data_IF_969709633589
#
_entry.id   IF_969709633589
#
_cell.length_a   1.000
_cell.length_b   1.000
_cell.length_c   1.000
_cell.angle_alpha   90.00
_cell.angle_beta   90.00
_cell.angle_gamma   90.00
#
_symmetry.space_group_name_H-M   'P 1'
#
loop_
_entity.id
_entity.type
_entity.pdbx_description
1 polymer ?
#
# COMPACT_ATOMS: atom_id res chain seq x y z
N UNK A 1 2.15 -9.47 -15.69
CA UNK A 1 2.39 -8.41 -15.26
C UNK A 1 1.38 -8.40 -14.13
N UNK A 2 1.93 -6.98 -12.94
CA UNK A 2 0.48 -6.49 -11.70
C UNK A 2 0.66 -5.52 -12.14
N UNK A 3 -0.57 -4.46 -11.99
CA UNK A 3 -0.88 -3.31 -11.67
C UNK A 3 -0.90 -3.04 -10.20
N UNK A 4 -0.35 -1.86 -9.78
CA UNK A 4 -0.37 -1.33 -8.55
C UNK A 4 -0.81 0.13 -8.15
N UNK A 5 -2.08 0.04 -7.91
CA UNK A 5 -2.55 1.28 -7.45
C UNK A 5 -2.00 1.88 -6.41
N UNK A 6 -1.28 3.04 -6.10
CA UNK A 6 -1.01 3.71 -4.82
C UNK A 6 -1.99 4.82 -4.50
N UNK A 7 -3.15 4.33 -3.78
CA UNK A 7 -3.89 5.35 -3.49
C UNK A 7 -3.88 5.63 -2.07
N UNK A 8 -4.08 7.18 -2.16
CA UNK A 8 -4.66 7.97 -1.07
C UNK A 8 -6.11 8.27 -0.58
N UNK A 9 -6.02 7.50 0.50
CA UNK A 9 -7.33 7.82 1.24
C UNK A 9 -7.34 8.41 1.82
N UNK A 10 -6.49 9.53 2.04
CA UNK A 10 -6.35 11.25 2.70
C UNK A 10 -6.68 10.76 4.18
N UNK A 11 -8.04 10.66 5.38
CA UNK A 11 -8.19 10.76 6.50
C UNK A 11 -9.13 9.04 6.84
N UNK A 12 -9.43 8.25 5.42
CA UNK A 12 -9.96 7.13 5.58
C UNK A 12 -11.58 7.72 5.47
N UNK A 13 -11.83 8.87 5.97
CA UNK A 13 -13.26 8.92 5.55
C UNK A 13 -14.33 8.29 4.52
N UNK A 14 -15.54 8.16 4.47
CA UNK A 14 -15.64 7.36 3.02
C UNK A 14 -16.02 9.25 2.30
N UNK A 15 -16.61 9.90 3.26
CA UNK A 15 -16.58 11.59 2.55
C UNK A 15 -15.56 12.02 2.09
N UNK A 16 -14.35 11.56 2.30
CA UNK A 16 -12.95 12.49 2.16
C UNK A 16 -11.87 11.54 1.25
N UNK A 17 -13.09 10.43 0.36
CA UNK A 17 -12.20 10.11 -0.12
C UNK A 17 -12.54 10.21 -2.24
N UNK A 18 -11.39 10.90 -2.92
CA UNK A 18 -11.89 11.43 -4.03
C UNK A 18 -12.75 9.97 -4.58
N UNK A 19 -13.14 10.01 -5.93
CA UNK A 19 -13.63 9.27 -7.05
C UNK A 19 -13.00 8.67 -7.22
N UNK A 20 -11.61 9.38 -7.80
CA UNK A 20 -10.49 8.13 -8.33
C UNK A 20 -9.89 7.18 -7.56
N UNK A 21 -9.38 7.84 -6.06
CA UNK A 21 -9.58 6.86 -5.08
C UNK A 21 -10.77 5.66 -5.06
N UNK A 22 -11.73 5.96 -5.28
CA UNK A 22 -12.81 4.80 -4.69
C UNK A 22 -12.93 4.06 -6.06
N UNK A 23 -12.68 4.64 -7.39
CA UNK A 23 -12.69 3.53 -8.04
C UNK A 23 -11.38 2.63 -8.64
N UNK A 24 -10.36 3.30 -8.14
CA UNK A 24 -8.83 2.16 -7.86
C UNK A 24 -9.34 1.16 -6.80
N UNK A 25 -10.10 1.35 -5.83
CA UNK A 25 -10.42 0.21 -4.42
C UNK A 25 -10.81 -0.42 -5.07
N UNK A 26 -12.19 -0.13 -6.33
CA UNK A 26 -13.67 -0.78 -6.51
C UNK A 26 -12.71 -1.77 -7.78
N UNK A 27 -11.49 -1.69 -8.50
CA UNK A 27 -11.36 -1.90 -9.69
C UNK A 27 -10.46 -3.09 -8.53
N UNK A 28 -9.84 -3.08 -8.09
CA UNK A 28 -8.81 -3.80 -7.22
C UNK A 28 -9.10 -5.19 -7.28
N UNK A 29 -8.13 -6.62 -7.56
CA UNK A 29 -8.34 -7.65 -7.03
C UNK A 29 -8.21 -7.90 -6.07
N UNK A 30 -6.99 -7.21 -5.62
CA UNK A 30 -6.19 -7.38 -4.17
C UNK A 30 -6.14 -6.13 -3.64
N UNK A 31 -6.57 -5.66 -2.39
CA UNK A 31 -6.45 -4.47 -1.42
C UNK A 31 -4.98 -4.92 -0.32
N UNK A 32 -4.21 -4.44 -0.16
CA UNK A 32 -3.25 -4.27 0.30
C UNK A 32 -3.28 -3.36 1.56
N UNK A 33 -3.54 -4.19 2.85
CA UNK A 33 -3.93 -2.94 4.02
C UNK A 33 -2.62 -2.92 4.75
N UNK A 34 -1.58 -1.80 4.87
CA UNK A 34 -0.43 -1.72 6.11
C UNK A 34 -1.12 -1.60 7.41
N UNK A 35 -0.10 -2.74 8.44
CA UNK A 35 -0.56 -2.61 9.91
C UNK A 35 0.70 -1.55 10.42
N UNK A 36 0.36 -0.99 11.15
CA UNK A 36 1.66 -0.14 12.00
C UNK A 36 1.28 -0.18 13.58
N UNK A 37 2.64 -0.96 14.22
CA UNK A 37 2.76 -0.45 15.65
C UNK A 37 1.49 -0.84 16.09
N UNK A 38 1.29 -0.04 17.49
CA UNK A 38 0.42 -0.63 18.23
C UNK A 38 -1.01 0.16 18.30
N UNK A 39 -0.86 1.20 16.99
CA UNK A 39 -2.08 1.71 16.21
C UNK A 39 -2.67 1.10 15.33
N UNK A 40 -2.15 0.20 14.79
CA UNK A 40 -2.67 -1.05 13.77
C UNK A 40 -4.34 -1.31 13.85
N UNK A 41 -4.57 -1.17 15.02
CA UNK A 41 -6.17 -2.00 15.56
C UNK A 41 -7.17 -0.96 14.97
N UNK A 42 -6.71 0.12 14.95
CA UNK A 42 -7.68 1.46 15.06
C UNK A 42 -7.52 1.68 13.41
N UNK A 43 -6.42 1.64 12.85
CA UNK A 43 -6.42 1.97 11.32
C UNK A 43 -6.69 1.13 10.59
N UNK A 44 -6.79 -0.27 10.76
CA UNK A 44 -6.54 -1.39 9.89
C UNK A 44 -8.36 -1.19 10.45
N UNK A 45 -9.02 -1.19 10.85
CA UNK A 45 -10.52 -1.42 11.46
C UNK A 45 -11.03 0.12 10.56
N UNK A 46 -10.20 1.45 10.66
CA UNK A 46 -10.98 2.63 9.69
C UNK A 46 -10.90 2.10 8.61
N UNK A 47 -9.76 1.51 8.04
CA UNK A 47 -9.35 0.99 6.67
C UNK A 47 -10.85 -0.15 6.08
N UNK A 48 -10.97 -1.05 6.75
CA UNK A 48 -11.76 -2.05 6.59
C UNK A 48 -13.36 -1.80 6.87
N UNK A 49 -13.66 -0.56 7.49
CA UNK A 49 -15.22 -0.14 7.67
C UNK A 49 -15.04 0.97 6.11
N UNK A 50 -14.18 1.64 5.98
CA UNK A 50 -14.15 2.24 4.31
C UNK A 50 -14.71 1.44 3.60
N UNK A 51 -13.84 0.10 3.35
CA UNK A 51 -14.14 -0.95 2.22
C UNK A 51 -15.60 -1.20 2.04
N UNK A 52 -15.43 -1.65 3.54
CA UNK A 52 -17.31 -2.18 3.42
C UNK A 52 -18.06 -1.05 2.94
N UNK A 53 -18.19 0.19 3.16
CA UNK A 53 -19.15 1.15 2.95
C UNK A 53 -18.97 1.32 1.66
N UNK A 54 -18.19 1.21 0.73
CA UNK A 54 -17.97 1.44 -0.69
C UNK A 54 -18.23 0.55 -1.63
N UNK A 55 -18.51 -1.10 -0.82
CA UNK A 55 -18.66 -2.19 -1.69
C UNK A 55 -17.63 -2.52 -1.90
N UNK A 56 -16.54 -2.63 -1.78
CA UNK A 56 -15.41 -2.99 -2.48
C UNK A 56 -15.72 -4.83 -2.40
N UNK A 57 -15.06 -5.55 -3.45
CA UNK A 57 -15.38 -7.04 -3.52
C UNK A 57 -14.00 -7.61 -3.20
N UNK A 58 -12.99 -6.78 -3.61
CA UNK A 58 -11.48 -7.74 -4.00
C UNK A 58 -10.91 -8.02 -2.43
N UNK A 59 -10.25 -8.94 -2.77
CA UNK A 59 -9.74 -9.69 -1.20
C UNK A 59 -8.73 -8.97 -0.97
N UNK A 60 -8.61 -8.56 0.69
CA UNK A 60 -8.13 -7.95 1.66
C UNK A 60 -7.16 -8.35 2.17
N UNK A 61 -5.77 -8.15 2.10
CA UNK A 61 -4.63 -8.64 2.47
C UNK A 61 -3.97 -7.92 3.85
N UNK A 62 -4.01 -8.12 4.51
CA UNK A 62 -3.09 -6.98 5.65
C UNK A 62 -1.40 -7.66 6.14
N UNK A 63 -0.61 -6.62 6.23
CA UNK A 63 1.30 -6.87 6.08
C UNK A 63 1.40 -5.73 7.23
N UNK A 64 2.19 -6.20 8.03
CA UNK A 64 2.71 -5.68 8.92
C UNK A 64 3.85 -4.80 8.31
N UNK A 65 3.81 -3.53 8.53
CA UNK A 65 5.01 -2.78 7.99
C UNK A 65 5.81 -2.64 9.15
N UNK A 66 7.18 -3.38 8.14
CA UNK A 66 8.24 -3.54 8.99
C UNK A 66 8.84 -2.00 10.09
N UNK A 67 9.37 -1.89 11.28
CA UNK A 67 9.62 -1.23 12.34
C UNK A 67 11.22 -0.48 11.18
N UNK A 68 11.11 0.87 11.76
CA UNK A 68 12.09 1.88 10.88
C UNK A 68 13.20 1.98 12.02
N UNK A 69 14.46 1.40 11.83
CA UNK A 69 15.52 1.27 12.78
C UNK A 69 16.28 2.57 12.73
N UNK A 70 16.20 3.92 13.42
CA UNK A 70 17.08 4.62 13.63
C UNK A 70 18.53 4.70 14.51
N UNK A 71 18.54 3.59 14.48
CA UNK A 71 20.27 3.09 15.87
C UNK A 71 21.24 3.13 14.56
N UNK A 72 21.33 4.08 13.33
CA UNK A 72 22.37 3.95 12.51
C UNK A 72 23.47 4.62 12.50
N UNK A 73 25.03 4.68 12.10
CA UNK A 73 26.01 5.95 12.14
C UNK A 73 25.35 6.49 10.75
N UNK A 74 24.27 5.45 9.74
CA UNK A 74 23.98 5.90 8.41
C UNK A 74 22.89 5.94 8.15
N UNK A 75 22.24 7.31 8.48
CA UNK A 75 21.06 7.38 8.24
C UNK A 75 20.35 6.81 6.82
N UNK A 76 20.56 7.32 5.64
CA UNK A 76 20.73 7.17 4.34
C UNK A 76 20.55 5.46 4.01
N UNK A 77 21.59 4.96 4.68
CA UNK A 77 21.71 3.44 4.42
C UNK A 77 20.48 2.36 5.17
N UNK A 78 20.03 3.13 6.22
CA UNK A 78 19.12 2.35 7.59
C UNK A 78 17.59 3.18 6.73
N UNK A 79 17.42 4.06 6.02
CA UNK A 79 15.89 4.43 4.92
C UNK A 79 16.19 3.64 3.79
N UNK A 80 17.44 3.42 3.42
CA UNK A 80 17.34 1.97 1.80
C UNK A 80 17.06 0.79 2.44
N UNK A 81 17.47 0.27 3.11
CA UNK A 81 17.17 -1.02 4.29
C UNK A 81 15.96 -0.83 4.44
N UNK A 82 15.13 -0.39 4.76
CA UNK A 82 13.82 -0.14 5.35
C UNK A 82 12.87 -0.51 4.06
N UNK A 83 13.29 0.89 3.07
CA UNK A 83 12.36 0.76 2.22
C UNK A 83 12.37 -1.15 1.32
N UNK A 84 13.57 -1.79 1.60
CA UNK A 84 14.04 -3.04 0.94
C UNK A 84 12.67 -3.82 1.74
N UNK A 85 12.67 -3.69 3.09
CA UNK A 85 11.90 -4.46 3.70
C UNK A 85 10.99 -4.72 3.41
N UNK A 86 10.43 -2.93 3.79
CA UNK A 86 8.65 -2.74 2.91
C UNK A 86 8.40 -3.30 1.40
N UNK A 87 9.18 -3.24 0.62
CA UNK A 87 9.19 -3.61 -0.35
C UNK A 87 8.63 -5.60 -1.04
N UNK A 88 9.31 -5.92 0.02
CA UNK A 88 9.34 -7.36 0.61
C UNK A 88 8.26 -7.50 1.18
N UNK A 89 7.72 -6.89 1.89
CA UNK A 89 6.30 -7.44 2.84
C UNK A 89 5.69 -6.98 1.35
N UNK A 90 5.25 -6.04 0.84
CA UNK A 90 4.47 -6.13 -0.46
C UNK A 90 4.22 -7.44 -1.15
N UNK A 91 5.32 -7.63 -1.35
CA UNK A 91 5.62 -8.82 -2.53
C UNK A 91 5.02 -10.21 -2.12
N UNK A 92 5.12 -10.35 -1.03
CA UNK A 92 4.82 -11.55 -0.15
C UNK A 92 3.02 -11.26 -0.71
N UNK A 93 2.15 -10.47 -0.35
CA UNK A 93 1.21 -11.04 -0.97
C UNK A 93 0.38 -10.71 -2.20
N UNK A 94 1.06 -10.40 -3.01
CA UNK A 94 0.82 -9.72 -4.31
C UNK A 94 1.49 -11.47 -5.07
N UNK A 95 2.41 -12.03 -4.43
CA UNK A 95 2.72 -13.25 -4.97
C UNK A 95 1.86 -14.49 -4.71
N UNK A 96 1.59 -14.00 -3.14
CA UNK A 96 0.95 -15.23 -2.52
C UNK A 96 -0.63 -15.41 -3.21
N UNK A 97 -1.16 -14.35 -3.78
CA UNK A 97 -2.75 -14.17 -3.75
C UNK A 97 -2.89 -13.22 -5.25
N UNK A 98 -2.15 -12.91 -6.25
CA UNK A 98 -1.73 -12.27 -7.81
C UNK A 98 -0.53 -12.96 -8.39
N UNK A 99 -0.67 -14.54 -8.44
CA UNK A 99 0.26 -15.04 -8.50
C UNK A 99 0.30 -14.93 -10.28
N UNK A 100 -0.53 -14.98 -11.08
CA UNK A 100 -0.49 -14.73 -12.52
C UNK A 100 -1.03 -13.31 -12.82
N UNK A 101 -0.64 -12.52 -11.66
CA UNK A 101 -0.18 -11.00 -12.05
C UNK A 101 -1.78 -10.51 -11.91
N UNK A 102 -2.56 -9.22 -11.47
CA UNK A 102 -3.73 -8.38 -11.88
C UNK A 102 -3.48 -7.47 -11.07
N UNK A 103 -4.53 -7.04 -11.00
CA UNK A 103 -4.99 -5.24 -9.99
C UNK A 103 -4.77 -5.35 -9.26
N UNK A 104 -3.64 -4.76 -7.93
CA UNK A 104 -3.92 -4.73 -6.61
C UNK A 104 -3.74 -2.95 -6.04
N UNK A 105 -4.27 -2.69 -4.95
CA UNK A 105 -4.49 -1.48 -5.05
C UNK A 105 -3.79 -1.27 -3.25
N UNK A 106 -2.74 -0.37 -2.74
CA UNK A 106 -2.10 -0.26 -1.66
C UNK A 106 -2.35 0.96 -1.01
N UNK A 107 -3.68 1.36 0.12
CA UNK A 107 -4.13 2.11 0.80
C UNK A 107 -3.24 2.61 1.33
N UNK A 108 -2.89 4.01 1.26
CA UNK A 108 -1.74 5.05 1.67
C UNK A 108 -2.73 5.95 2.15
N UNK A 109 -2.29 6.56 3.53
CA UNK A 109 -2.88 7.78 4.39
C UNK A 109 -2.23 9.00 3.75
N UNK A 110 -3.31 10.61 3.35
CA UNK A 110 -2.99 11.30 2.96
C UNK A 110 -2.92 11.07 1.27
N UNK A 111 -2.17 12.05 0.86
CA UNK A 111 -1.72 11.61 -0.56
C UNK A 111 -0.13 11.54 -1.23
N UNK A 112 -0.41 10.09 -2.06
CA UNK A 112 0.95 9.66 -1.90
C UNK A 112 1.85 10.46 -3.30
N UNK A 113 1.12 11.02 -3.61
CA UNK A 113 2.52 11.99 -4.95
C UNK A 113 2.68 13.22 -4.12
N UNK A 114 2.70 13.07 -2.83
CA UNK A 114 3.15 14.12 -1.64
C UNK A 114 4.57 13.62 -1.32
N UNK A 115 4.60 12.18 -1.00
CA UNK A 115 5.85 11.36 -0.42
C UNK A 115 6.17 10.61 -1.43
N UNK A 116 7.51 10.62 -1.75
CA UNK A 116 8.63 9.62 -2.35
C UNK A 116 8.85 8.40 -2.21
N UNK A 117 8.73 8.06 -0.55
CA UNK A 117 8.85 6.77 -0.05
C UNK A 117 8.15 5.52 -0.81
N UNK A 118 6.83 5.83 -1.29
CA UNK A 118 5.80 4.61 -1.49
C UNK A 118 6.12 4.12 -3.01
N UNK A 119 6.90 5.50 -3.55
CA UNK A 119 7.43 5.04 -5.05
C UNK A 119 8.39 4.73 -5.41
N UNK A 120 9.71 4.80 -3.81
CA UNK A 120 10.78 4.07 -4.23
C UNK A 120 10.64 2.75 -3.58
N UNK A 121 9.88 2.60 -2.71
CA UNK A 121 9.18 1.29 -2.54
C UNK A 121 8.92 0.07 -3.73
N UNK A 122 7.85 0.83 -4.12
CA UNK A 122 7.76 0.33 -5.07
C UNK A 122 8.35 0.02 -6.82
N UNK A 123 9.18 0.61 -6.70
CA UNK A 123 10.68 0.44 -7.73
C UNK A 123 11.13 -0.44 -7.16
N UNK A 124 11.41 -0.48 -6.45
CA UNK A 124 12.11 -2.48 -5.51
C UNK A 124 11.37 -3.71 -6.07
N UNK A 125 10.16 -3.47 -6.26
CA UNK A 125 9.46 -4.30 -6.13
C UNK A 125 10.05 -5.72 -7.66
N UNK A 126 10.64 -4.82 -8.56
CA UNK A 126 11.41 -5.36 -9.71
C UNK A 126 12.13 -6.17 -9.39
N UNK A 127 13.40 -5.76 -8.57
CA UNK A 127 14.58 -6.00 -8.13
C UNK A 127 14.06 -7.69 -7.33
N UNK A 128 12.92 -7.67 -6.58
CA UNK A 128 12.53 -8.84 -6.43
C UNK A 128 11.47 -9.91 -6.99
N UNK A 129 12.23 -9.66 -8.55
CA UNK A 129 11.22 -10.62 -9.78
C UNK A 129 9.49 -10.26 -9.80
N UNK A 130 9.04 -9.07 -9.44
CA UNK A 130 7.63 -8.52 -9.57
C UNK A 130 7.66 -7.52 -10.92
N UNK A 131 7.42 -7.62 -12.01
CA UNK A 131 7.18 -6.44 -12.91
C UNK A 131 5.89 -6.08 -12.92
N UNK A 132 5.69 -4.73 -12.38
CA UNK A 132 4.79 -3.85 -12.05
C UNK A 132 4.50 -2.72 -12.20
N UNK A 133 3.16 -2.58 -13.11
CA UNK A 133 3.11 -0.88 -13.22
C UNK A 133 2.78 -0.56 -12.01
N UNK A 134 2.91 1.19 -11.96
CA UNK A 134 2.68 1.72 -11.04
C UNK A 134 1.94 2.33 -11.33
N UNK A 135 0.91 2.48 -10.33
CA UNK A 135 -0.39 3.52 -10.86
C UNK A 135 -0.34 4.81 -9.35
N UNK A 136 -0.13 6.00 -9.47
CA UNK A 136 -0.50 7.12 -8.70
C UNK A 136 -1.60 7.80 -8.24
N UNK A 137 -2.57 7.19 -7.63
CA UNK A 137 -3.98 7.98 -7.38
C UNK A 137 -3.99 9.07 -6.08
N UNK A 138 -4.23 10.56 -6.19
CA UNK A 138 -4.10 11.18 -5.28
C UNK A 138 -5.26 11.00 -4.14
N UNK A 139 -5.05 11.69 -2.99
CA UNK A 139 -5.40 11.62 -1.86
C UNK A 139 -5.91 12.93 -1.53
N UNK A 140 -7.20 13.29 -0.65
CA UNK A 140 -7.29 14.63 -0.39
C UNK A 140 -5.70 14.84 1.10
#
# INVERSE_FOLDING_TARGET
MHEIALVGVGSAHPDHLTPAARRALLEADLILVPNKGSEKTDLAALRHALLAGIGAGATIAEFDMPAREREGADYLADVEDWHDRVAAAWAVPLQEKLPAGGRAALMIWGDPSLYDSSLRIAERLAGLGLQARIRVVPGL
#
